data_IF_670577168509
#
_entry.id   IF_670577168509
#
_cell.length_a   1.000
_cell.length_b   1.000
_cell.length_c   1.000
_cell.angle_alpha   90.00
_cell.angle_beta   90.00
_cell.angle_gamma   90.00
#
_symmetry.space_group_name_H-M   'P 1'
#
loop_
_entity.id
_entity.type
_entity.pdbx_description
1 polymer ?
#
# COMPACT_ATOMS: atom_id res chain seq x y z
N UNK A 1 13.60 27.41 -35.13
CA UNK A 1 12.51 27.91 -33.45
C UNK A 1 11.78 26.89 -33.38
N UNK A 2 10.86 26.03 -34.36
CA UNK A 2 10.10 24.79 -33.65
C UNK A 2 11.05 24.02 -32.71
N UNK A 3 12.08 23.21 -33.13
CA UNK A 3 12.82 22.29 -32.08
C UNK A 3 12.92 22.72 -30.61
N UNK A 4 12.96 23.83 -30.30
CA UNK A 4 12.91 24.30 -28.83
C UNK A 4 11.67 23.99 -28.43
N UNK A 5 10.48 24.35 -29.03
CA UNK A 5 9.31 24.58 -28.24
C UNK A 5 8.73 22.91 -28.32
N UNK A 6 9.45 22.15 -28.81
CA UNK A 6 8.42 20.68 -29.12
C UNK A 6 9.16 20.11 -28.07
N UNK A 7 11.10 20.36 -27.19
CA UNK A 7 11.31 19.47 -26.51
C UNK A 7 10.54 19.95 -25.40
N UNK A 8 10.09 21.23 -25.25
CA UNK A 8 9.83 22.14 -23.93
C UNK A 8 8.48 20.97 -23.47
N UNK A 9 7.56 21.07 -24.36
CA UNK A 9 6.76 20.64 -24.69
C UNK A 9 6.25 19.09 -24.05
N UNK A 10 7.28 18.22 -24.53
CA UNK A 10 7.48 16.78 -24.19
C UNK A 10 7.75 17.17 -22.50
N UNK A 11 8.72 17.42 -22.18
CA UNK A 11 9.79 17.71 -20.96
C UNK A 11 8.29 18.10 -20.34
N UNK A 12 7.74 19.06 -20.11
CA UNK A 12 6.25 19.87 -19.04
C UNK A 12 5.58 18.28 -19.22
N UNK A 13 5.25 17.34 -20.57
CA UNK A 13 3.83 16.07 -20.18
C UNK A 13 4.77 15.22 -19.63
N UNK A 14 6.08 14.78 -19.92
CA UNK A 14 6.35 13.68 -18.90
C UNK A 14 6.65 14.23 -16.97
N UNK A 15 7.20 15.47 -16.73
CA UNK A 15 6.70 15.92 -15.73
C UNK A 15 5.61 16.19 -14.74
N UNK A 16 4.67 16.04 -15.60
CA UNK A 16 3.00 16.15 -15.54
C UNK A 16 2.33 14.48 -15.19
N UNK A 17 3.20 14.09 -16.21
CA UNK A 17 2.80 12.55 -15.81
C UNK A 17 3.48 11.52 -14.65
N UNK A 18 4.32 12.19 -14.27
CA UNK A 18 5.35 12.00 -13.33
C UNK A 18 4.71 12.09 -11.92
N UNK A 19 4.00 13.38 -12.22
CA UNK A 19 2.93 14.13 -11.14
C UNK A 19 1.97 13.14 -10.56
N UNK A 20 1.50 13.27 -12.18
CA UNK A 20 -0.13 12.32 -11.86
C UNK A 20 0.53 10.73 -11.65
N UNK A 21 1.83 10.22 -11.81
CA UNK A 21 1.45 8.91 -11.20
C UNK A 21 2.02 8.54 -10.44
N UNK A 22 2.58 9.59 -9.62
CA UNK A 22 3.06 9.57 -7.76
C UNK A 22 1.36 9.97 -7.14
N UNK A 23 0.99 10.61 -7.29
CA UNK A 23 -0.42 10.66 -6.70
C UNK A 23 -1.24 9.45 -6.90
N UNK A 24 -1.11 9.20 -7.97
CA UNK A 24 -2.14 8.34 -8.09
C UNK A 24 -1.73 6.95 -7.84
N UNK A 25 -0.17 6.48 -7.20
CA UNK A 25 -0.12 5.39 -7.02
C UNK A 25 -0.09 5.19 -5.41
N UNK A 26 -0.14 6.25 -4.87
CA UNK A 26 -0.66 6.11 -3.30
C UNK A 26 -2.32 5.91 -3.53
N UNK A 27 -2.70 6.43 -4.34
CA UNK A 27 -4.20 6.61 -4.01
C UNK A 27 -5.19 5.35 -4.31
N UNK A 28 -4.39 5.11 -5.63
CA UNK A 28 -4.78 3.56 -6.38
C UNK A 28 -5.52 2.59 -5.87
N UNK A 29 -4.34 1.94 -4.52
CA UNK A 29 -4.85 0.92 -3.97
C UNK A 29 -5.72 1.37 -2.99
N UNK A 30 -6.12 1.88 -2.24
CA UNK A 30 -6.90 2.61 -1.28
C UNK A 30 -8.25 2.54 -1.80
N UNK A 31 -8.29 3.01 -3.01
CA UNK A 31 -9.08 3.78 -3.87
C UNK A 31 -10.17 2.06 -4.34
N UNK A 32 -9.16 1.24 -4.99
CA UNK A 32 -9.31 -0.13 -5.49
C UNK A 32 -9.59 -0.64 -4.46
N UNK A 33 -9.18 -1.13 -3.74
CA UNK A 33 -9.90 -2.06 -2.22
C UNK A 33 -10.80 -1.47 -1.29
N UNK A 34 -11.05 -0.06 -1.16
CA UNK A 34 -12.34 0.47 -0.73
C UNK A 34 -13.81 -0.66 -1.66
N UNK A 35 -13.36 -0.42 -3.07
CA UNK A 35 -14.13 -1.25 -3.82
C UNK A 35 -14.36 -2.46 -3.78
N UNK A 36 -13.14 -3.43 -3.11
CA UNK A 36 -13.40 -4.88 -3.13
C UNK A 36 -14.07 -4.92 -1.50
N UNK A 37 -13.79 -4.05 -0.58
CA UNK A 37 -14.32 -3.93 0.76
C UNK A 37 -15.69 -3.82 1.05
N UNK A 38 -16.51 -3.27 0.09
CA UNK A 38 -17.81 -3.02 0.10
C UNK A 38 -18.85 -4.25 0.42
N UNK A 39 -17.95 -5.49 0.39
CA UNK A 39 -18.03 -6.90 1.16
C UNK A 39 -18.28 -7.24 1.97
N UNK A 40 -17.58 -6.69 3.21
CA UNK A 40 -17.18 -6.78 4.47
C UNK A 40 -18.93 -6.06 5.27
N UNK A 41 -19.31 -7.36 5.14
CA UNK A 41 -20.59 -7.04 5.82
C UNK A 41 -20.62 -6.89 7.21
N UNK A 42 -19.74 -7.15 7.78
CA UNK A 42 -19.46 -7.10 9.16
C UNK A 42 -18.11 -6.00 9.45
N UNK A 43 -18.12 -4.98 11.10
CA UNK A 43 -17.04 -4.43 11.28
C UNK A 43 -15.78 -4.90 11.43
N UNK A 44 -15.79 -5.61 11.95
CA UNK A 44 -14.60 -6.89 11.90
C UNK A 44 -13.88 -7.20 10.65
N UNK A 45 -14.85 -7.00 10.01
CA UNK A 45 -14.30 -7.70 8.27
C UNK A 45 -13.83 -5.90 7.72
N UNK A 46 -14.41 -4.63 8.13
CA UNK A 46 -13.80 -3.92 7.95
C UNK A 46 -12.60 -3.32 8.35
N UNK A 47 -12.52 -3.45 9.41
CA UNK A 47 -11.37 -3.50 10.40
C UNK A 47 -10.05 -4.22 10.09
N UNK A 48 -9.97 -5.68 9.76
CA UNK A 48 -9.34 -6.18 8.93
C UNK A 48 -8.76 -6.33 7.81
N UNK A 49 -9.47 -5.71 7.15
CA UNK A 49 -9.52 -5.23 5.81
C UNK A 49 -8.38 -3.95 5.72
N UNK A 50 -8.69 -2.92 6.52
CA UNK A 50 -8.25 -1.38 6.71
C UNK A 50 -6.58 -2.22 7.51
N UNK A 51 -6.32 -3.10 8.18
CA UNK A 51 -5.16 -3.15 8.80
C UNK A 51 -4.35 -3.67 7.83
N UNK A 52 -4.80 -5.04 6.96
CA UNK A 52 -3.82 -5.50 5.94
C UNK A 52 -3.18 -4.21 5.14
N UNK A 53 -4.36 -3.10 4.89
CA UNK A 53 -3.79 -2.03 3.97
C UNK A 53 -2.83 -1.44 4.10
N UNK A 54 -2.51 -0.91 5.69
CA UNK A 54 -1.59 -0.50 6.96
C UNK A 54 -0.26 -1.07 6.59
N UNK A 55 -0.74 -2.65 6.42
CA UNK A 55 1.03 -3.37 6.87
C UNK A 55 1.29 -3.23 5.18
N UNK A 56 0.59 -3.45 4.11
CA UNK A 56 0.93 -3.31 2.93
C UNK A 56 1.74 -2.11 2.70
N UNK A 57 1.46 -1.12 2.71
CA UNK A 57 1.65 0.74 2.87
C UNK A 57 2.72 1.11 3.51
N UNK A 58 3.10 0.23 4.34
CA UNK A 58 4.10 0.10 6.14
C UNK A 58 5.30 -0.67 4.82
N UNK A 59 4.87 -1.65 4.49
CA UNK A 59 5.90 -2.78 3.61
C UNK A 59 6.70 -2.11 2.19
N UNK A 60 5.54 -1.36 1.45
CA UNK A 60 6.04 -0.87 0.20
C UNK A 60 7.19 0.48 0.58
N UNK A 61 6.87 0.95 1.54
CA UNK A 61 7.01 2.10 1.88
C UNK A 61 9.11 2.14 2.37
N UNK A 62 8.83 0.67 3.20
CA UNK A 62 10.51 0.20 3.63
C UNK A 62 11.26 -0.50 2.53
N UNK A 63 10.68 -0.38 1.09
CA UNK A 63 11.40 -1.11 -0.05
C UNK A 63 11.29 -3.06 0.56
N UNK A 64 9.98 -3.24 1.06
CA UNK A 64 10.04 -4.83 1.12
C UNK A 64 9.04 -5.08 0.57
N UNK A 65 9.46 -7.02 0.15
CA UNK A 65 8.83 -7.77 -0.76
C UNK A 65 7.25 -8.13 -0.01
N UNK A 66 6.46 -6.94 -0.10
CA UNK A 66 4.61 -6.91 0.29
C UNK A 66 4.50 -8.50 0.44
N UNK A 67 4.78 -9.47 -0.59
CA UNK A 67 4.09 -11.12 -0.11
C UNK A 67 4.84 -11.63 0.71
N UNK A 68 6.14 -11.35 0.87
CA UNK A 68 7.47 -12.03 1.66
C UNK A 68 6.77 -11.33 3.19
N UNK A 69 6.46 -10.25 2.92
CA UNK A 69 6.14 -9.77 4.83
C UNK A 69 4.53 -9.86 4.84
N UNK A 70 3.40 -10.34 3.99
CA UNK A 70 2.35 -10.80 4.33
C UNK A 70 2.69 -12.64 4.81
N UNK A 71 3.17 -12.85 3.73
CA UNK A 71 3.30 -14.70 4.01
C UNK A 71 4.46 -14.93 5.17
N UNK A 72 4.98 -13.96 6.54
CA UNK A 72 6.09 -13.96 7.20
C UNK A 72 4.59 -13.67 8.52
N UNK A 73 4.29 -12.82 8.50
CA UNK A 73 3.38 -12.23 9.39
C UNK A 73 1.96 -13.62 9.46
N UNK A 74 1.41 -14.24 8.40
CA UNK A 74 0.37 -14.61 8.32
C UNK A 74 0.94 -16.12 8.69
N UNK A 75 2.52 -16.35 9.05
CA UNK A 75 2.90 -18.11 9.68
C UNK A 75 3.44 -17.20 11.07
N UNK A 76 3.62 -15.93 11.04
CA UNK A 76 3.91 -16.05 12.81
C UNK A 76 2.67 -15.59 13.39
N UNK A 77 1.43 -14.79 13.09
CA UNK A 77 0.56 -14.12 13.97
C UNK A 77 -0.14 -15.39 14.47
N UNK A 78 -0.47 -16.49 13.98
CA UNK A 78 -0.98 -17.79 14.25
C UNK A 78 -0.43 -18.77 15.38
N UNK A 79 0.73 -18.48 15.47
CA UNK A 79 1.84 -18.76 16.70
C UNK A 79 1.61 -17.90 17.93
N UNK A 80 1.23 -16.78 17.67
CA UNK A 80 1.45 -15.37 19.09
C UNK A 80 -0.56 -16.00 19.62
N UNK A 81 -1.25 -16.69 19.00
CA UNK A 81 -2.59 -17.26 19.28
C UNK A 81 -3.90 -15.67 19.02
N UNK A 82 -4.81 -15.76 19.44
CA UNK A 82 -6.03 -14.44 19.69
C UNK A 82 -5.30 -13.10 20.16
N UNK A 83 -4.48 -13.00 20.85
CA UNK A 83 -4.02 -11.87 21.79
C UNK A 83 -2.76 -11.59 21.48
N UNK A 84 -1.87 -10.95 20.64
CA UNK A 84 -0.65 -11.03 20.71
C UNK A 84 -0.54 -9.79 21.47
N UNK A 85 0.55 -9.86 22.14
CA UNK A 85 1.00 -8.68 23.03
C UNK A 85 1.70 -7.58 22.22
N UNK A 86 1.69 -6.13 22.33
CA UNK A 86 2.27 -5.20 21.49
C UNK A 86 3.55 -5.32 21.50
N UNK A 87 4.76 -6.11 22.31
CA UNK A 87 6.11 -6.30 21.97
C UNK A 87 5.94 -7.05 21.04
N UNK A 88 5.18 -8.43 20.83
CA UNK A 88 5.00 -9.22 20.13
C UNK A 88 5.14 -8.84 18.41
N UNK A 89 3.77 -7.75 18.07
CA UNK A 89 3.74 -7.26 17.42
C UNK A 89 4.72 -6.52 16.88
N UNK A 90 5.56 -5.54 17.81
CA UNK A 90 6.15 -4.45 17.30
C UNK A 90 7.86 -4.99 16.62
N UNK A 91 8.17 -6.60 17.41
CA UNK A 91 9.44 -7.89 16.85
C UNK A 91 8.81 -8.11 15.41
N UNK A 92 7.59 -7.98 14.94
CA UNK A 92 7.08 -8.18 13.81
C UNK A 92 6.99 -6.91 12.63
N UNK A 93 7.35 -5.66 12.93
CA UNK A 93 7.54 -4.75 11.90
C UNK A 93 9.14 -4.51 12.18
N UNK A 94 9.12 -4.39 10.50
CA UNK A 94 10.69 -4.07 9.45
C UNK A 94 11.26 -2.55 9.90
#
# INVERSE_FOLDING_TARGET
MQLKTTTLITFKKEMQLQEWCAENWTIKPYVIARKNFLFSFTEKGAHASTAIMTMIETAKRNGLDVYGCLLHLLTELPKYGHTPTKEQLEALMP
#
